data_IF_845190244993
#
_entry.id   IF_845190244993
#
_cell.length_a   1.000
_cell.length_b   1.000
_cell.length_c   1.000
_cell.angle_alpha   90.00
_cell.angle_beta   90.00
_cell.angle_gamma   90.00
#
_symmetry.space_group_name_H-M   'P 1'
#
loop_
_entity.id
_entity.type
_entity.pdbx_description
1 polymer ?
#
# COMPACT_ATOMS: atom_id res chain seq x y z
N UNK A 1 10.97 0.67 6.63
CA UNK A 1 10.74 0.20 5.23
C UNK A 1 9.37 0.33 4.82
N UNK A 2 8.75 -0.23 3.47
CA UNK A 2 7.84 -0.13 3.03
C UNK A 2 7.64 -1.61 2.82
N UNK A 3 6.45 -2.62 3.52
CA UNK A 3 6.30 -3.88 3.52
C UNK A 3 5.24 -4.02 2.68
N UNK A 4 4.46 -4.81 1.94
CA UNK A 4 3.54 -5.30 1.19
C UNK A 4 3.11 -6.35 1.56
N UNK A 5 1.95 -6.70 2.14
CA UNK A 5 1.49 -7.62 2.62
C UNK A 5 -0.71 -8.28 2.35
N UNK A 6 0.13 -9.11 1.58
CA UNK A 6 -1.39 -9.91 0.56
C UNK A 6 -2.20 -11.06 1.17
N UNK A 7 -3.31 -10.60 1.52
CA UNK A 7 -3.91 -11.58 2.32
C UNK A 7 -5.63 -11.56 1.55
N UNK A 8 -5.71 -11.89 0.08
CA UNK A 8 -6.91 -11.99 -0.06
C UNK A 8 -7.36 -13.27 -0.37
N UNK A 9 -8.48 -13.94 -0.03
CA UNK A 9 -8.71 -15.32 0.41
C UNK A 9 -9.27 -16.18 -1.25
N UNK A 10 -8.85 -15.23 -2.39
CA UNK A 10 -9.32 -15.90 -3.95
C UNK A 10 -7.83 -15.46 -4.62
N UNK A 11 -7.35 -16.87 -4.99
CA UNK A 11 -5.88 -16.34 -6.03
C UNK A 11 -6.28 -15.01 -7.06
N UNK A 12 -7.63 -14.61 -7.81
CA UNK A 12 -7.40 -13.44 -8.53
C UNK A 12 -7.44 -12.67 -7.81
N UNK A 13 -7.67 -12.35 -6.87
CA UNK A 13 -7.77 -11.28 -6.03
C UNK A 13 -6.34 -10.99 -5.84
N UNK A 14 -5.70 -11.89 -5.44
CA UNK A 14 -3.97 -12.03 -5.05
C UNK A 14 -3.37 -11.94 -6.46
N UNK A 15 -3.50 -11.77 -7.45
CA UNK A 15 -3.10 -11.47 -8.84
C UNK A 15 -3.48 -9.88 -8.92
N UNK A 16 -4.57 -9.16 -8.67
CA UNK A 16 -4.85 -8.44 -8.44
C UNK A 16 -4.29 -7.33 -7.81
N UNK A 17 -3.60 -7.76 -6.44
CA UNK A 17 -3.13 -7.23 -5.57
C UNK A 17 -1.69 -7.01 -6.06
N UNK A 18 -1.29 -8.12 -6.22
CA UNK A 18 -0.15 -8.54 -6.84
C UNK A 18 0.28 -7.26 -8.28
N UNK A 19 -0.14 -7.17 -8.73
CA UNK A 19 -0.21 -6.29 -10.24
C UNK A 19 -0.67 -4.31 -9.28
N UNK A 20 -1.41 -4.15 -8.47
CA UNK A 20 -1.61 -2.91 -8.16
C UNK A 20 -0.52 -2.60 -7.17
N UNK A 21 0.56 -3.68 -6.19
CA UNK A 21 1.43 -3.86 -5.62
C UNK A 21 2.54 -3.12 -6.77
N UNK A 22 3.04 -3.74 -7.88
CA UNK A 22 4.17 -3.69 -8.60
C UNK A 22 4.14 -2.87 -9.57
N UNK A 23 3.00 -2.18 -10.24
CA UNK A 23 2.86 -1.10 -11.40
C UNK A 23 2.51 -0.22 -10.49
N UNK A 24 1.09 -0.10 -9.34
CA UNK A 24 0.85 1.20 -9.01
C UNK A 24 1.37 1.97 -7.69
N UNK A 25 2.11 1.05 -6.59
CA UNK A 25 2.64 0.91 -5.65
C UNK A 25 4.34 1.48 -5.38
N UNK A 26 4.84 0.08 -5.91
CA UNK A 26 6.20 -0.08 -5.95
C UNK A 26 7.16 0.77 -6.35
N UNK A 27 6.71 1.37 -7.65
CA UNK A 27 7.77 1.97 -8.08
C UNK A 27 6.95 3.45 -7.86
N UNK A 28 6.58 4.10 -7.74
CA UNK A 28 5.82 5.22 -6.52
C UNK A 28 6.52 5.22 -5.44
N UNK A 29 6.35 4.27 -4.65
CA UNK A 29 6.84 4.32 -3.07
C UNK A 29 8.57 4.09 -2.90
N UNK A 30 9.02 3.43 -4.05
CA UNK A 30 10.28 2.90 -4.27
C UNK A 30 11.18 4.07 -3.36
N UNK A 31 12.29 3.54 -2.38
CA UNK A 31 12.66 4.41 -1.73
C UNK A 31 12.21 5.47 -0.44
N UNK A 32 11.02 4.92 -0.44
CA UNK A 32 10.50 5.77 0.57
C UNK A 32 10.75 4.74 2.02
N UNK A 33 10.95 5.82 3.07
CA UNK A 33 10.69 5.39 4.43
C UNK A 33 10.60 6.59 5.49
N UNK A 34 10.16 6.03 6.54
CA UNK A 34 9.84 7.04 7.52
C UNK A 34 11.44 7.58 7.95
N UNK A 35 11.56 8.81 8.25
CA UNK A 35 12.25 9.06 9.44
C UNK A 35 12.55 9.36 10.48
N UNK A 36 11.36 9.57 10.98
CA UNK A 36 10.82 9.90 12.28
C UNK A 36 10.37 8.51 12.89
N UNK A 37 9.73 7.36 12.75
CA UNK A 37 10.08 6.58 13.10
C UNK A 37 10.62 4.71 12.22
N UNK A 38 11.75 4.19 13.26
CA UNK A 38 12.46 3.44 12.26
C UNK A 38 11.74 1.80 12.17
N UNK A 39 10.54 2.00 12.19
CA UNK A 39 9.41 1.03 12.14
C UNK A 39 9.27 1.05 10.55
N UNK A 40 9.11 -0.25 10.36
CA UNK A 40 8.13 0.00 8.85
C UNK A 40 6.68 -0.38 8.87
N UNK A 41 6.52 0.33 7.71
CA UNK A 41 5.19 0.84 7.04
C UNK A 41 4.61 -0.92 6.41
N UNK A 42 3.01 -1.04 6.49
CA UNK A 42 3.19 -2.21 5.94
C UNK A 42 1.52 -1.82 4.83
N UNK A 43 1.74 -1.89 3.73
CA UNK A 43 0.89 -2.02 3.04
C UNK A 43 -0.30 -3.64 3.10
N UNK A 44 -1.13 -3.45 3.39
CA UNK A 44 -2.14 -4.81 3.69
C UNK A 44 -2.77 -4.74 2.22
N UNK A 45 -2.78 -5.57 1.33
CA UNK A 45 -3.92 -5.48 0.29
C UNK A 45 -5.03 -6.71 0.45
N UNK A 46 -6.17 -6.60 1.19
CA UNK A 46 -7.29 -6.80 1.72
C UNK A 46 -8.19 -7.28 0.86
N UNK A 47 -9.32 -8.29 1.04
CA UNK A 47 -10.23 -8.28 0.04
C UNK A 47 -11.54 -7.12 0.43
N UNK A 48 -12.31 -6.26 0.40
CA UNK A 48 -13.26 -5.30 0.47
C UNK A 48 -13.94 -6.02 0.38
N UNK A 49 -14.72 -6.72 -1.31
CA UNK A 49 -15.76 -7.52 -1.49
C UNK A 49 -15.40 -8.69 -2.31
N UNK A 50 -16.50 -9.20 -3.25
CA UNK A 50 -15.99 -10.19 -4.12
C UNK A 50 -15.13 -9.63 -5.60
N UNK A 51 -15.55 -9.14 -5.58
CA UNK A 51 -14.24 -8.46 -6.84
C UNK A 51 -13.32 -7.20 -6.51
N UNK A 52 -13.60 -6.70 -5.32
CA UNK A 52 -12.27 -5.69 -5.05
C UNK A 52 -10.94 -5.70 -4.07
N UNK A 53 -10.28 -5.09 -4.31
CA UNK A 53 -9.12 -5.13 -3.65
C UNK A 53 -9.08 -3.93 -2.94
N UNK A 54 -8.72 -3.77 -1.77
CA UNK A 54 -8.24 -2.37 -0.40
C UNK A 54 -6.85 -2.74 -0.24
N UNK A 55 -6.52 -1.15 -0.48
CA UNK A 55 -4.92 -1.33 0.59
C UNK A 55 -5.44 -0.89 2.07
N UNK A 56 -4.93 -1.56 2.68
CA UNK A 56 -4.60 -1.06 4.01
C UNK A 56 -3.57 -0.09 4.90
N UNK A 57 -3.23 0.83 5.44
CA UNK A 57 -2.08 0.97 5.61
C UNK A 57 -2.03 1.93 7.41
N UNK A 58 -0.51 0.91 7.78
CA UNK A 58 -0.36 0.09 8.40
C UNK A 58 0.80 1.27 9.11
N UNK A 59 0.67 2.61 8.99
CA UNK A 59 2.03 3.33 8.75
C UNK A 59 2.25 3.45 10.21
N UNK A 60 3.77 4.00 10.35
CA UNK A 60 4.05 4.30 12.00
C UNK A 60 3.71 5.84 12.23
N UNK A 61 3.32 6.85 11.58
CA UNK A 61 2.78 8.01 11.68
C UNK A 61 1.57 8.11 10.81
N UNK A 62 0.67 9.58 10.43
CA UNK A 62 0.10 9.87 10.42
C UNK A 62 0.86 10.38 8.93
N UNK A 63 1.37 11.36 9.52
CA UNK A 63 2.43 11.72 8.58
C UNK A 63 3.12 11.22 6.95
N UNK A 64 3.40 10.20 7.66
CA UNK A 64 4.27 9.47 6.74
C UNK A 64 3.21 8.76 5.97
N UNK A 65 1.74 8.32 6.09
CA UNK A 65 0.78 7.72 5.64
C UNK A 65 0.00 8.40 4.83
N UNK A 66 0.27 10.08 5.24
CA UNK A 66 -0.42 11.08 4.04
C UNK A 66 0.82 11.09 2.76
N UNK A 67 2.23 11.62 3.42
CA UNK A 67 2.73 11.17 1.76
C UNK A 67 3.34 10.19 1.01
N UNK A 68 2.44 9.00 1.57
CA UNK A 68 2.43 7.52 0.84
C UNK A 68 1.42 7.72 -0.22
N UNK A 69 -0.03 8.42 0.93
CA UNK A 69 -0.74 8.71 -0.14
C UNK A 69 -0.95 9.63 -1.78
N UNK A 70 -0.41 10.78 -0.99
CA UNK A 70 -0.05 12.02 -1.98
C UNK A 70 1.03 11.62 -2.88
N UNK A 71 1.73 10.64 -2.61
CA UNK A 71 2.58 10.13 -3.70
C UNK A 71 1.76 9.49 -4.64
N UNK A 72 1.25 8.54 -4.06
CA UNK A 72 0.26 7.32 -5.09
C UNK A 72 -1.00 7.70 -5.83
N UNK A 73 -1.57 8.62 -4.83
CA UNK A 73 -2.89 9.62 -5.49
C UNK A 73 -2.19 11.44 -5.50
N UNK A 74 -1.67 12.19 -6.30
CA UNK A 74 -1.14 13.77 -6.18
C UNK A 74 -2.40 14.33 -6.94
N UNK A 75 -3.17 13.80 -7.51
CA UNK A 75 -4.67 14.72 -7.98
C UNK A 75 -5.67 14.54 -7.31
N UNK A 76 -5.60 14.11 -5.78
CA UNK A 76 -7.17 14.09 -5.27
C UNK A 76 -6.98 15.77 -4.74
N UNK A 77 -7.86 16.79 -5.53
CA UNK A 77 -7.79 17.80 -5.36
C UNK A 77 -9.70 18.14 -5.65
#
# INVERSE_FOLDING_TARGET
MIKYDIKTGSSFLNEKARQQRDIGFKPKLKGMRCEKCSTDTVIKFVEDDSSHVKAEYESCCPEFEKRIKDKLWPNKN
#
